data_IF_046909669214
#
_entry.id   IF_046909669214
#
_cell.length_a   1.000
_cell.length_b   1.000
_cell.length_c   1.000
_cell.angle_alpha   90.00
_cell.angle_beta   90.00
_cell.angle_gamma   90.00
#
_symmetry.space_group_name_H-M   'P 1'
#
loop_
_entity.id
_entity.type
_entity.pdbx_description
1 polymer ?
#
# COMPACT_ATOMS: atom_id res chain seq x y z
N UNK A 1 17.41 45.40 -4.64
CA UNK A 1 17.95 44.08 -5.27
C UNK A 1 17.30 43.02 -4.51
N UNK A 2 16.14 42.49 -5.15
CA UNK A 2 15.56 41.18 -4.08
C UNK A 2 15.43 40.39 -4.92
N UNK A 3 16.34 39.37 -5.86
CA UNK A 3 15.79 37.99 -6.92
C UNK A 3 15.76 36.89 -6.21
N UNK A 4 14.78 37.04 -5.87
CA UNK A 4 14.34 35.41 -5.34
C UNK A 4 12.46 35.17 -5.70
N UNK A 5 11.76 35.97 -6.29
CA UNK A 5 10.37 35.52 -6.98
C UNK A 5 9.86 35.22 -7.71
N UNK A 6 10.93 34.70 -8.60
CA UNK A 6 10.76 35.14 -10.32
C UNK A 6 10.93 33.73 -10.84
N UNK A 7 11.50 32.68 -9.94
CA UNK A 7 11.22 31.01 -10.26
C UNK A 7 10.07 30.10 -10.40
N UNK A 8 9.29 31.10 -9.69
CA UNK A 8 7.55 29.68 -9.43
C UNK A 8 6.59 30.13 -9.95
N UNK A 9 6.94 30.41 -11.45
CA UNK A 9 5.82 30.93 -12.71
C UNK A 9 6.62 30.21 -13.99
N UNK A 10 5.80 29.11 -14.00
CA UNK A 10 5.28 28.35 -14.86
C UNK A 10 4.98 27.03 -14.67
N UNK A 11 3.59 26.92 -13.82
CA UNK A 11 2.90 25.94 -13.97
C UNK A 11 1.49 26.05 -14.06
N UNK A 12 1.34 26.16 -15.63
CA UNK A 12 -0.40 26.53 -15.80
C UNK A 12 -1.42 25.44 -14.75
N UNK A 13 -1.79 25.88 -13.94
CA UNK A 13 -2.70 25.55 -13.64
C UNK A 13 -4.08 25.37 -14.41
N UNK A 14 -4.92 24.38 -15.11
CA UNK A 14 -5.51 24.57 -16.14
C UNK A 14 -6.71 25.61 -14.94
N UNK A 15 -7.12 26.77 -15.58
CA UNK A 15 -8.60 27.55 -15.45
C UNK A 15 -9.83 26.95 -14.75
N UNK A 16 -10.00 26.14 -14.52
CA UNK A 16 -11.46 25.12 -14.58
C UNK A 16 -11.11 24.04 -13.83
N UNK A 17 -12.12 24.34 -12.65
CA UNK A 17 -12.21 23.40 -11.56
C UNK A 17 -12.98 21.98 -11.90
N UNK A 18 -13.13 21.99 -13.24
CA UNK A 18 -14.11 20.96 -13.77
C UNK A 18 -14.14 19.51 -14.21
N UNK A 19 -12.17 19.23 -14.52
CA UNK A 19 -11.71 17.99 -14.75
C UNK A 19 -9.95 18.06 -13.75
N UNK A 20 -9.90 17.39 -13.10
CA UNK A 20 -8.59 16.56 -13.06
C UNK A 20 -8.06 15.55 -13.76
N UNK A 21 -7.85 15.69 -14.98
CA UNK A 21 -7.93 14.88 -15.88
C UNK A 21 -6.79 13.52 -15.46
N UNK A 22 -7.42 12.56 -15.45
CA UNK A 22 -6.55 10.89 -15.07
C UNK A 22 -6.08 10.44 -16.05
N UNK A 23 -4.55 10.28 -16.03
CA UNK A 23 -4.11 9.53 -17.07
C UNK A 23 -4.58 8.36 -16.98
N UNK A 24 -4.62 7.26 -18.22
CA UNK A 24 -4.79 6.00 -18.35
C UNK A 24 -4.49 5.12 -17.62
N UNK A 25 -3.03 5.63 -16.84
CA UNK A 25 -2.45 4.94 -16.10
C UNK A 25 -2.75 4.90 -14.84
N UNK A 26 -3.19 5.92 -14.14
CA UNK A 26 -3.68 6.32 -12.92
C UNK A 26 -5.46 5.40 -13.19
N UNK A 27 -6.09 5.41 -13.97
CA UNK A 27 -7.39 4.99 -14.12
C UNK A 27 -6.92 3.53 -13.79
N UNK A 28 -5.89 3.21 -14.82
CA UNK A 28 -6.36 1.19 -14.49
C UNK A 28 -5.30 1.07 -12.98
N UNK A 29 -4.38 1.72 -12.48
CA UNK A 29 -3.98 1.62 -11.27
C UNK A 29 -5.15 1.57 -10.01
N UNK A 30 -6.09 2.73 -10.60
CA UNK A 30 -7.03 2.95 -9.40
C UNK A 30 -8.44 1.44 -9.75
N UNK A 31 -8.59 1.10 -11.09
CA UNK A 31 -8.87 -0.58 -11.29
C UNK A 31 -8.36 -1.44 -10.68
N UNK A 32 -7.16 -1.61 -10.53
CA UNK A 32 -6.28 -2.24 -10.32
C UNK A 32 -6.22 -2.81 -8.66
N UNK A 33 -6.31 -1.73 -8.07
CA UNK A 33 -5.52 -1.59 -6.29
C UNK A 33 -6.92 -1.01 -5.46
N UNK A 34 -7.85 -0.17 -6.31
CA UNK A 34 -9.23 -0.03 -5.54
C UNK A 34 -8.93 1.49 -4.54
N UNK A 35 -7.88 2.70 -5.05
CA UNK A 35 -7.39 3.89 -4.37
C UNK A 35 -6.70 4.48 -5.80
N UNK A 36 -6.39 5.38 -5.27
CA UNK A 36 -5.49 6.61 -6.06
C UNK A 36 -4.76 7.93 -5.27
N UNK A 37 -3.50 8.17 -5.33
CA UNK A 37 -3.06 9.69 -4.73
C UNK A 37 -3.10 10.03 -5.70
N UNK A 38 -3.68 11.56 -5.19
CA UNK A 38 -3.45 12.89 -6.01
C UNK A 38 -2.62 13.61 -5.49
N UNK A 39 -1.63 13.99 -6.28
CA UNK A 39 -0.50 15.20 -5.46
C UNK A 39 -1.27 16.50 -5.65
N UNK A 40 -0.85 17.52 -5.29
CA UNK A 40 -1.18 18.87 -5.27
C UNK A 40 -3.14 18.89 -5.64
N UNK A 41 -3.59 18.61 -5.45
CA UNK A 41 -5.41 18.37 -5.25
C UNK A 41 -5.05 19.53 -4.16
N UNK A 42 -4.78 19.72 -3.05
CA UNK A 42 -5.13 21.19 -2.33
C UNK A 42 -4.22 21.75 -1.97
N UNK A 43 -4.11 22.91 -2.58
CA UNK A 43 -3.20 24.08 -2.49
C UNK A 43 -2.93 24.31 -1.36
N UNK A 44 -1.34 24.90 -1.11
CA UNK A 44 -0.70 25.50 0.10
C UNK A 44 -1.19 26.26 0.89
N UNK A 45 -1.87 27.25 0.01
CA UNK A 45 -2.59 28.24 1.50
C UNK A 45 -3.68 27.67 1.85
N UNK A 46 -4.66 26.68 1.08
CA UNK A 46 -6.04 26.02 1.93
C UNK A 46 -5.49 25.02 2.93
N UNK A 47 -4.33 24.24 2.83
CA UNK A 47 -3.97 23.11 3.36
C UNK A 47 -3.31 24.05 4.77
N UNK A 48 -2.46 25.04 4.65
CA UNK A 48 -2.09 25.94 5.73
C UNK A 48 -3.59 26.32 6.76
N UNK A 49 -4.17 26.80 6.15
CA UNK A 49 -5.88 27.25 6.77
C UNK A 49 -6.52 26.35 7.17
N UNK A 50 -6.48 24.85 6.46
CA UNK A 50 -7.08 23.96 7.69
C UNK A 50 -5.94 23.63 8.84
N UNK A 51 -4.57 23.66 8.85
CA UNK A 51 -4.11 23.05 9.45
C UNK A 51 -3.81 24.51 11.47
N UNK A 52 -3.56 25.60 10.46
CA UNK A 52 -4.26 26.67 11.65
C UNK A 52 -5.45 26.58 11.90
N UNK A 53 -6.55 26.11 11.26
CA UNK A 53 -7.84 25.87 12.21
C UNK A 53 -7.96 24.85 13.17
N UNK A 54 -7.59 23.81 13.12
CA UNK A 54 -7.10 22.66 13.28
C UNK A 54 -6.07 22.96 15.17
N UNK A 55 -5.00 23.88 14.95
CA UNK A 55 -4.27 23.86 16.01
C UNK A 55 -5.39 25.21 16.95
N UNK A 56 -6.04 25.96 16.48
CA UNK A 56 -7.13 26.56 17.01
C UNK A 56 -7.98 25.85 17.69
N UNK A 57 -8.76 24.81 17.42
CA UNK A 57 -9.53 23.81 17.82
C UNK A 57 -9.06 23.10 18.99
N UNK A 58 -7.86 22.77 18.40
CA UNK A 58 -6.76 21.86 19.99
C UNK A 58 -6.49 22.96 20.88
N UNK A 59 -6.10 23.90 20.55
CA UNK A 59 -5.84 25.11 21.58
C UNK A 59 -6.98 25.58 22.31
N UNK A 60 -8.12 25.27 21.67
CA UNK A 60 -9.50 26.23 22.61
C UNK A 60 -9.50 27.41 21.90
N UNK A 61 -9.18 28.27 21.15
CA UNK A 61 -9.15 29.10 20.43
C UNK A 61 -10.12 29.55 19.92
N UNK A 62 -10.90 28.77 19.45
CA UNK A 62 -12.22 28.56 18.82
C UNK A 62 -12.88 27.08 19.12
N UNK A 63 -14.46 27.47 18.77
CA UNK A 63 -14.80 27.07 19.48
C UNK A 63 -15.18 25.95 18.16
N UNK A 64 -15.18 24.46 18.53
CA UNK A 64 -15.67 23.38 17.41
C UNK A 64 -16.99 23.60 16.85
N UNK A 65 -17.66 23.86 17.26
CA UNK A 65 -19.01 23.66 16.74
C UNK A 65 -19.80 22.03 16.92
N UNK A 66 -19.91 21.85 15.94
CA UNK A 66 -20.76 20.42 15.33
C UNK A 66 -19.88 19.85 15.04
N UNK A 67 -18.31 19.79 15.53
CA UNK A 67 -17.51 18.83 15.42
C UNK A 67 -16.42 17.99 16.50
N UNK A 68 -16.89 16.61 15.87
CA UNK A 68 -16.21 15.61 16.92
C UNK A 68 -14.78 15.48 17.03
N UNK A 69 -14.41 15.89 18.33
CA UNK A 69 -13.10 15.95 18.69
C UNK A 69 -12.20 14.56 19.43
N UNK A 70 -11.65 13.76 18.85
CA UNK A 70 -10.96 12.56 19.07
C UNK A 70 -9.81 12.44 19.78
N UNK A 71 -10.05 12.29 20.99
CA UNK A 71 -8.32 12.21 22.30
C UNK A 71 -7.97 10.91 22.21
N UNK A 72 -6.34 10.63 22.06
CA UNK A 72 -6.04 9.89 22.28
C UNK A 72 -6.45 9.05 23.80
N UNK A 73 -6.98 8.00 24.02
CA UNK A 73 -7.43 7.65 25.10
C UNK A 73 -5.84 7.35 25.93
N UNK A 74 -5.28 6.87 25.48
CA UNK A 74 -3.33 6.43 26.33
C UNK A 74 -3.14 7.24 26.58
N UNK A 75 -3.45 9.05 26.60
CA UNK A 75 -2.63 9.84 26.85
C UNK A 75 -3.27 10.70 27.43
N UNK A 76 -4.78 10.45 28.37
CA UNK A 76 -5.83 11.26 28.68
C UNK A 76 -5.49 11.40 30.54
N UNK A 77 -4.37 10.82 30.64
CA UNK A 77 -4.23 10.75 32.40
C UNK A 77 -2.67 11.86 31.86
N UNK A 78 -1.98 12.02 31.51
CA UNK A 78 -0.69 11.99 30.69
C UNK A 78 -0.21 13.79 31.42
N UNK A 79 -1.83 14.75 31.57
CA UNK A 79 -1.38 16.32 31.69
C UNK A 79 -1.02 16.38 30.49
N UNK A 80 -1.36 15.94 29.35
CA UNK A 80 -1.02 16.72 27.85
C UNK A 80 -2.43 17.31 27.46
N UNK A 81 -1.96 18.78 26.42
CA UNK A 81 -3.24 18.96 26.14
C UNK A 81 -3.10 19.37 24.32
N UNK A 82 -4.20 20.21 24.11
CA UNK A 82 -3.90 20.60 22.32
C UNK A 82 -3.78 19.48 21.89
N UNK A 83 -2.85 19.51 20.75
CA UNK A 83 -2.28 18.70 19.35
C UNK A 83 -1.69 17.47 20.44
N UNK A 84 -1.49 17.55 21.07
CA UNK A 84 -0.16 16.60 21.69
C UNK A 84 -1.28 15.03 22.32
N UNK A 85 -2.51 15.55 22.60
CA UNK A 85 -3.98 15.11 22.79
C UNK A 85 -5.07 14.78 21.89
N UNK A 86 -5.29 15.46 21.37
CA UNK A 86 -6.02 15.66 20.21
C UNK A 86 -5.39 15.06 19.07
N UNK A 87 -5.63 13.79 18.24
CA UNK A 87 -5.16 13.45 17.18
C UNK A 87 -5.90 13.52 15.91
N UNK A 88 -7.97 13.86 16.31
CA UNK A 88 -8.05 13.79 14.93
C UNK A 88 -9.70 14.41 15.44
N UNK A 89 -10.18 15.25 14.03
CA UNK A 89 -10.98 16.31 14.39
C UNK A 89 -12.49 15.80 13.31
N UNK A 90 -13.46 15.42 13.32
CA UNK A 90 -14.42 14.77 12.38
C UNK A 90 -15.65 16.10 12.39
N UNK A 91 -15.82 16.53 11.01
CA UNK A 91 -17.15 17.00 11.16
C UNK A 91 -18.32 16.23 10.17
N UNK A 92 -19.68 16.49 10.53
CA UNK A 92 -20.65 15.41 10.26
C UNK A 92 -21.42 16.35 9.56
N UNK A 93 -21.91 17.04 8.44
CA UNK A 93 -22.38 18.13 7.36
C UNK A 93 -21.33 18.83 6.42
N UNK A 94 -21.42 18.58 5.26
CA UNK A 94 -22.48 18.68 4.09
C UNK A 94 -22.07 17.94 2.82
N UNK A 95 -22.97 16.61 2.60
CA UNK A 95 -22.89 16.20 1.05
C UNK A 95 -22.83 17.27 -0.10
N UNK A 96 -22.03 17.44 -0.72
CA UNK A 96 -21.98 18.40 -1.70
C UNK A 96 -23.03 17.46 -2.81
N UNK A 97 -24.53 17.55 -3.37
CA UNK A 97 -24.42 16.95 -4.23
C UNK A 97 -24.18 17.83 -5.50
N UNK A 98 -23.18 16.95 -6.44
CA UNK A 98 -22.85 17.69 -7.67
C UNK A 98 -23.92 16.61 -8.84
N UNK A 99 -24.93 16.85 -9.29
CA UNK A 99 -25.24 16.01 -10.22
C UNK A 99 -24.14 15.34 -11.21
N UNK A 100 -23.79 14.35 -10.76
CA UNK A 100 -22.91 13.29 -11.64
C UNK A 100 -22.16 12.49 -10.50
N UNK A 101 -22.33 10.84 -10.71
CA UNK A 101 -22.02 10.54 -9.41
C UNK A 101 -20.59 10.75 -9.25
N UNK A 102 -20.21 10.70 -7.95
CA UNK A 102 -18.81 10.47 -6.80
C UNK A 102 -19.58 10.94 -5.78
N UNK A 103 -18.94 9.90 -4.11
CA UNK A 103 -19.49 10.55 -3.28
C UNK A 103 -18.04 10.41 -2.35
N UNK A 104 -17.52 11.91 -2.62
CA UNK A 104 -16.49 11.92 -1.50
C UNK A 104 -16.60 12.07 0.04
N UNK A 105 -16.20 11.25 0.60
CA UNK A 105 -15.97 11.16 1.94
C UNK A 105 -14.21 11.54 2.22
N UNK A 106 -14.32 13.01 2.39
CA UNK A 106 -13.06 13.59 2.88
C UNK A 106 -12.77 12.97 4.04
N UNK A 107 -11.79 12.34 4.16
CA UNK A 107 -11.45 12.10 5.77
C UNK A 107 -9.90 12.35 5.78
N UNK A 108 -9.98 14.10 6.80
CA UNK A 108 -9.34 14.91 6.75
C UNK A 108 -8.36 14.01 8.08
N UNK A 109 -7.22 13.04 7.42
CA UNK A 109 -5.94 12.46 8.88
C UNK A 109 -5.15 13.30 8.84
N UNK A 110 -4.86 14.55 9.21
CA UNK A 110 -4.01 15.28 9.89
C UNK A 110 -2.84 14.65 10.60
N UNK A 111 -1.15 14.23 10.67
CA UNK A 111 -0.92 13.42 12.06
C UNK A 111 0.09 14.60 11.48
N UNK A 112 0.61 15.49 12.62
CA UNK A 112 2.00 15.85 12.47
C UNK A 112 3.26 15.43 13.88
N UNK A 113 4.28 15.33 13.44
CA UNK A 113 5.42 15.00 14.81
C UNK A 113 6.17 16.71 14.35
N UNK A 114 6.82 16.66 15.43
CA UNK A 114 7.30 18.07 15.57
C UNK A 114 9.06 17.92 16.07
N UNK A 115 9.74 18.92 15.15
CA UNK A 115 11.25 18.98 15.81
C UNK A 115 12.57 19.00 14.65
N UNK A 116 12.85 20.26 14.11
CA UNK A 116 14.48 20.26 14.85
C UNK A 116 14.54 21.88 13.89
N UNK A 117 15.50 22.82 14.87
CA UNK A 117 15.90 24.08 14.43
C UNK A 117 17.16 24.61 14.88
N UNK A 118 18.20 24.67 13.96
CA UNK A 118 19.94 25.03 14.28
C UNK A 118 20.43 25.93 13.27
N UNK A 119 21.06 26.83 14.07
CA UNK A 119 21.59 27.75 13.36
C UNK A 119 22.72 27.96 12.13
N UNK A 120 22.75 28.59 11.04
CA UNK A 120 23.65 28.67 9.94
C UNK A 120 25.43 29.00 10.72
N UNK A 121 25.84 28.73 10.08
CA UNK A 121 27.49 29.04 10.48
C UNK A 121 28.28 28.53 9.05
N UNK A 122 28.46 29.74 8.03
CA UNK A 122 29.80 29.59 6.59
C UNK A 122 30.97 29.20 7.12
N UNK A 123 31.60 28.01 7.31
CA UNK A 123 32.77 27.79 6.78
C UNK A 123 33.20 27.17 5.17
N UNK A 124 33.89 27.97 4.42
CA UNK A 124 34.68 27.61 3.29
C UNK A 124 35.59 26.46 3.24
N UNK A 125 34.94 25.58 3.36
CA UNK A 125 36.33 24.43 2.97
C UNK A 125 35.52 24.09 1.64
N UNK A 126 37.02 23.96 0.77
CA UNK A 126 36.81 23.50 -0.77
C UNK A 126 36.40 21.76 -0.49
N UNK A 127 35.29 21.74 -0.44
CA UNK A 127 34.47 20.40 -0.48
C UNK A 127 34.57 19.52 -1.75
N UNK A 128 34.76 18.73 -2.09
CA UNK A 128 34.95 17.82 -2.85
C UNK A 128 33.70 17.09 -3.03
N UNK A 129 32.43 17.83 -3.66
CA UNK A 129 31.17 17.83 -3.48
C UNK A 129 30.15 16.37 -3.74
N UNK A 130 30.74 15.48 -3.42
CA UNK A 130 30.01 14.35 -3.44
C UNK A 130 28.26 14.46 -2.63
N UNK A 131 27.40 15.07 -3.47
CA UNK A 131 26.27 15.38 -3.67
C UNK A 131 25.18 14.26 -3.03
N UNK A 132 25.40 13.96 -1.77
CA UNK A 132 24.09 13.28 -1.34
C UNK A 132 23.51 13.25 -1.52
N UNK A 133 22.46 12.10 -1.80
CA UNK A 133 20.64 12.64 -2.20
C UNK A 133 20.46 12.41 -0.40
N UNK A 134 19.11 13.94 -0.37
CA UNK A 134 18.08 13.41 0.93
C UNK A 134 17.05 12.71 0.36
N UNK A 135 16.37 12.49 1.25
CA UNK A 135 14.82 11.96 1.04
C UNK A 135 13.69 13.56 0.85
N UNK A 136 14.09 14.79 1.32
CA UNK A 136 13.42 15.80 0.89
C UNK A 136 13.40 15.66 -0.51
N UNK A 137 14.76 15.86 -1.33
CA UNK A 137 14.96 16.03 -2.77
C UNK A 137 14.72 14.87 -3.43
N UNK A 138 14.39 13.34 -2.74
CA UNK A 138 13.67 12.05 -3.42
C UNK A 138 11.99 12.66 -3.71
N UNK A 139 11.57 13.70 -2.78
CA UNK A 139 10.11 13.34 -2.33
C UNK A 139 9.61 14.46 -3.25
N UNK A 140 10.99 15.38 -4.42
CA UNK A 140 11.13 16.67 -5.10
C UNK A 140 10.75 15.70 -6.45
N UNK A 141 11.06 14.35 -6.70
CA UNK A 141 11.05 13.90 -7.82
C UNK A 141 9.64 14.00 -9.03
N UNK A 142 10.22 14.81 -10.17
CA UNK A 142 8.92 14.35 -11.08
C UNK A 142 8.59 12.81 -11.31
N UNK A 143 7.32 12.74 -11.45
CA UNK A 143 6.35 11.00 -10.90
C UNK A 143 6.70 10.48 -12.19
N UNK A 144 8.00 10.50 -13.24
CA UNK A 144 8.42 9.86 -14.22
C UNK A 144 9.52 9.71 -13.94
N UNK A 145 10.19 9.87 -13.31
CA UNK A 145 12.35 10.12 -12.97
C UNK A 145 12.39 8.65 -11.52
N UNK A 146 12.60 7.74 -12.04
CA UNK A 146 13.11 6.96 -11.34
C UNK A 146 14.51 7.19 -10.66
N UNK A 147 15.07 6.93 -9.83
CA UNK A 147 16.06 7.21 -8.58
C UNK A 147 17.06 5.86 -9.79
N UNK A 148 18.34 6.44 -9.92
CA UNK A 148 19.45 5.76 -10.25
C UNK A 148 20.55 4.59 -9.14
N UNK A 149 20.75 3.37 -9.31
CA UNK A 149 21.76 3.31 -8.25
C UNK A 149 22.95 3.91 -7.66
N UNK A 150 23.42 4.54 -8.55
CA UNK A 150 24.29 5.80 -8.29
C UNK A 150 23.65 7.21 -7.35
N UNK A 151 22.22 7.37 -7.53
CA UNK A 151 22.39 8.62 -6.74
C UNK A 151 22.09 7.42 -5.22
N UNK A 152 21.28 6.25 -5.22
CA UNK A 152 21.08 5.57 -3.90
C UNK A 152 22.33 5.21 -3.33
N UNK A 153 23.50 4.90 -3.93
CA UNK A 153 24.67 4.64 -3.48
C UNK A 153 25.20 5.89 -2.42
N UNK A 154 25.07 7.23 -3.02
CA UNK A 154 25.25 8.47 -2.38
C UNK A 154 24.24 8.89 -1.47
N UNK A 155 23.49 8.37 -1.25
CA UNK A 155 22.20 8.43 0.02
C UNK A 155 22.15 8.08 1.16
N UNK A 156 22.35 8.93 1.92
CA UNK A 156 21.93 7.80 3.60
C UNK A 156 20.92 7.04 3.81
N UNK A 157 21.69 5.81 4.32
CA UNK A 157 20.73 4.84 4.93
C UNK A 157 19.45 5.17 5.53
N UNK A 158 19.31 6.17 6.35
CA UNK A 158 18.32 7.27 7.23
C UNK A 158 17.26 7.34 6.15
N UNK A 159 17.81 8.49 5.15
CA UNK A 159 17.11 8.82 4.25
C UNK A 159 16.20 7.70 3.13
N UNK A 160 16.73 6.67 3.18
CA UNK A 160 16.25 5.58 2.25
C UNK A 160 15.09 4.66 3.13
N UNK A 161 15.25 4.93 4.45
CA UNK A 161 14.21 4.25 5.20
C UNK A 161 12.99 5.05 5.22
N UNK A 162 13.43 6.67 5.58
CA UNK A 162 12.59 7.75 5.84
C UNK A 162 11.34 7.95 4.10
N UNK A 163 12.39 7.66 2.90
CA UNK A 163 11.77 7.74 1.86
C UNK A 163 11.39 6.21 1.16
N UNK A 164 11.30 5.07 1.54
CA UNK A 164 11.30 4.08 1.29
C UNK A 164 9.57 3.81 0.80
N UNK A 165 8.17 4.51 1.38
CA UNK A 165 7.65 4.17 0.57
C UNK A 165 6.98 5.25 -1.00
N UNK A 166 8.17 5.85 -1.23
CA UNK A 166 8.32 6.90 -2.47
C UNK A 166 9.08 6.05 -3.62
N UNK A 167 10.44 5.06 -2.59
CA UNK A 167 11.25 4.44 -3.76
C UNK A 167 10.78 3.51 -3.69
N UNK A 168 9.87 2.17 -2.76
CA UNK A 168 9.21 1.44 -3.68
C UNK A 168 7.83 1.19 -4.59
N UNK A 169 7.22 2.44 -4.58
CA UNK A 169 6.07 2.63 -5.42
C UNK A 169 5.67 2.04 -6.76
N UNK A 170 6.58 2.42 -7.50
CA UNK A 170 7.05 1.96 -8.70
C UNK A 170 8.00 0.78 -9.13
N UNK A 171 7.84 0.26 -10.04
CA UNK A 171 9.08 -0.66 -10.69
C UNK A 171 10.44 -0.53 -10.86
N UNK A 172 11.17 -1.24 -9.91
CA UNK A 172 12.37 -1.17 -9.86
C UNK A 172 13.36 -1.86 -10.42
N UNK A 173 14.16 -1.12 -11.08
CA UNK A 173 15.21 -2.34 -11.66
C UNK A 173 15.75 -3.42 -10.06
N UNK A 174 16.24 -4.62 -10.70
CA UNK A 174 16.84 -5.35 -9.27
C UNK A 174 18.15 -5.09 -9.08
N UNK A 175 18.77 -4.27 -9.78
CA UNK A 175 19.95 -3.95 -8.70
C UNK A 175 19.74 -2.56 -7.92
N UNK A 176 19.03 -1.66 -8.17
CA UNK A 176 18.70 -0.51 -7.40
C UNK A 176 17.51 -1.26 -6.30
N UNK A 177 16.23 -2.08 -6.38
CA UNK A 177 15.81 -3.09 -5.29
C UNK A 177 16.38 -3.31 -4.31
N UNK A 178 17.70 -4.52 -4.65
CA UNK A 178 18.71 -4.91 -4.00
C UNK A 178 19.16 -4.21 -3.25
N UNK A 179 20.07 -2.92 -3.58
CA UNK A 179 20.14 -2.11 -2.97
C UNK A 179 19.69 -1.74 -1.89
N UNK A 180 18.77 -1.15 -2.14
CA UNK A 180 17.84 -0.85 -1.11
C UNK A 180 17.55 -1.81 0.27
N UNK A 181 16.94 -3.61 -0.62
CA UNK A 181 17.14 -4.45 0.42
C UNK A 181 17.75 -4.27 1.59
N UNK A 182 19.58 -4.62 0.59
CA UNK A 182 20.64 -4.34 1.59
C UNK A 182 20.66 -3.45 2.75
N UNK A 183 20.31 -2.13 2.05
CA UNK A 183 20.47 -0.84 2.99
C UNK A 183 19.28 -1.06 4.53
N UNK A 184 18.35 -1.50 4.08
CA UNK A 184 17.31 -1.78 4.91
C UNK A 184 18.00 -2.78 6.21
N UNK A 185 18.51 -4.10 5.43
CA UNK A 185 19.05 -5.13 6.33
C UNK A 185 20.57 -4.86 7.21
N UNK A 186 21.05 -4.22 6.76
CA UNK A 186 21.96 -3.49 7.47
C UNK A 186 21.35 -2.22 8.69
N UNK A 187 20.71 -1.27 7.95
CA UNK A 187 20.37 0.12 9.06
C UNK A 187 19.48 -0.52 10.00
N UNK A 188 18.83 -1.80 9.89
CA UNK A 188 17.91 -2.43 11.16
C UNK A 188 18.96 -3.45 11.62
N UNK A 189 19.95 -4.03 10.98
CA UNK A 189 20.96 -4.81 12.01
C UNK A 189 20.57 -6.38 11.82
N UNK A 190 20.08 -6.55 10.72
CA UNK A 190 19.45 -8.19 10.24
C UNK A 190 18.00 -7.99 9.77
N UNK A 191 17.55 -8.70 9.07
CA UNK A 191 15.98 -9.11 8.37
C UNK A 191 14.92 -9.09 9.32
N UNK A 192 15.34 -9.73 10.79
CA UNK A 192 14.34 -9.73 11.81
C UNK A 192 13.98 -8.69 12.58
N UNK A 193 14.73 -7.46 12.37
CA UNK A 193 14.86 -6.59 13.56
C UNK A 193 13.92 -5.63 12.27
N UNK A 194 13.90 -5.93 11.38
CA UNK A 194 12.75 -4.76 10.52
C UNK A 194 11.53 -4.51 11.18
N UNK A 195 10.83 -3.41 10.94
CA UNK A 195 9.61 -3.03 11.47
C UNK A 195 8.93 -3.06 11.20
N UNK A 196 7.66 -3.95 11.12
CA UNK A 196 6.68 -4.32 10.47
C UNK A 196 6.01 -2.98 9.59
N UNK A 197 5.74 -2.09 10.02
CA UNK A 197 5.69 -0.48 9.68
C UNK A 197 6.02 -0.37 8.24
N UNK A 198 7.66 -0.87 8.25
CA UNK A 198 8.77 -0.90 7.29
C UNK A 198 8.37 -1.61 6.13
N UNK A 199 8.03 -3.21 6.62
CA UNK A 199 8.00 -3.95 5.59
C UNK A 199 6.48 -3.86 5.05
N UNK A 200 5.82 -3.08 5.51
CA UNK A 200 4.43 -2.16 4.93
C UNK A 200 4.73 -1.40 3.62
N UNK A 201 5.92 -1.03 3.30
CA UNK A 201 6.26 -0.31 2.54
C UNK A 201 7.18 -0.68 1.39
N UNK A 202 7.69 -1.73 1.39
CA UNK A 202 8.85 -2.46 0.68
C UNK A 202 8.15 -2.05 -1.07
N UNK A 203 6.98 -2.77 -1.10
CA UNK A 203 6.52 -2.63 -2.53
C UNK A 203 7.07 -3.46 -3.56
N UNK A 204 7.95 -2.76 -4.15
CA UNK A 204 8.89 -2.66 -5.11
C UNK A 204 10.29 -3.42 -5.02
N UNK A 205 10.73 -3.14 -3.80
CA UNK A 205 12.12 -3.64 -3.34
C UNK A 205 11.52 -5.43 -2.84
N UNK A 206 10.45 -5.64 -2.73
CA UNK A 206 10.24 -7.14 -2.61
C UNK A 206 10.59 -8.54 -3.62
N UNK A 207 11.20 -7.95 -4.66
CA UNK A 207 11.44 -9.25 -5.50
C UNK A 207 13.07 -9.22 -5.48
N UNK A 208 13.90 -8.06 -4.59
CA UNK A 208 15.37 -8.56 -4.53
C UNK A 208 15.53 -9.29 -3.13
N UNK A 209 14.34 -9.30 -1.99
CA UNK A 209 14.16 -10.50 -0.74
C UNK A 209 14.46 -12.00 -0.85
N UNK A 210 15.48 -11.97 -0.31
CA UNK A 210 15.64 -13.90 -0.48
C UNK A 210 14.81 -14.43 0.26
N UNK A 211 15.09 -15.51 -0.53
CA UNK A 211 14.16 -16.60 1.22
C UNK A 211 14.79 -17.26 1.98
N UNK A 212 15.82 -16.73 2.78
CA UNK A 212 16.27 -16.47 3.52
C UNK A 212 15.76 -15.49 4.77
N UNK A 213 16.13 -14.22 4.03
CA UNK A 213 15.57 -13.05 4.27
C UNK A 213 14.24 -13.50 5.19
N UNK A 214 13.56 -13.60 4.00
CA UNK A 214 11.56 -13.81 4.29
C UNK A 214 11.17 -15.36 5.86
N UNK A 215 12.47 -15.91 5.69
CA UNK A 215 12.41 -16.99 6.76
C UNK A 215 12.69 -16.24 8.20
N UNK A 216 13.20 -14.79 8.13
CA UNK A 216 13.34 -14.66 9.55
C UNK A 216 12.48 -12.95 9.32
N UNK A 217 11.38 -12.60 8.71
CA UNK A 217 10.41 -11.40 9.12
C UNK A 217 9.88 -12.14 9.70
N UNK A 218 8.87 -11.06 10.79
CA UNK A 218 7.78 -11.58 10.98
C UNK A 218 6.75 -10.61 10.41
N UNK A 219 5.36 -11.99 10.16
CA UNK A 219 4.06 -11.62 9.38
C UNK A 219 3.36 -11.56 10.66
N UNK A 220 3.00 -10.79 11.27
CA UNK A 220 2.13 -10.79 12.34
C UNK A 220 1.11 -9.39 11.86
N UNK A 221 0.93 -9.14 11.22
CA UNK A 221 0.06 -8.12 10.61
C UNK A 221 -0.19 -8.46 9.68
N UNK A 222 -1.65 -8.24 8.93
CA UNK A 222 -2.51 -8.55 7.89
C UNK A 222 -2.12 -7.39 6.94
N UNK A 223 -1.57 -6.15 7.21
CA UNK A 223 -1.15 -5.29 6.07
C UNK A 223 0.33 -5.59 5.53
N UNK A 224 0.80 -6.05 6.45
CA UNK A 224 2.25 -6.53 5.85
C UNK A 224 2.48 -8.25 5.16
N UNK A 225 1.28 -8.99 5.41
CA UNK A 225 0.70 -9.73 4.44
C UNK A 225 0.30 -9.70 3.13
N UNK A 226 -0.57 -8.83 3.28
CA UNK A 226 -1.48 -7.93 1.94
C UNK A 226 -0.54 -7.37 1.20
N UNK A 227 0.89 -7.06 1.61
CA UNK A 227 1.53 -6.39 0.72
C UNK A 227 2.12 -7.31 -0.17
N UNK A 228 2.99 -8.19 0.89
CA UNK A 228 3.57 -9.36 0.19
C UNK A 228 2.98 -10.44 -0.82
N UNK A 229 1.36 -10.12 -0.27
CA UNK A 229 0.39 -11.21 -1.54
C UNK A 229 -0.20 -10.18 -2.80
N UNK A 230 0.63 -9.18 -2.78
CA UNK A 230 0.67 -8.27 -4.60
C UNK A 230 1.60 -9.57 -5.81
N UNK A 231 0.73 -9.51 -6.87
CA UNK A 231 1.85 -9.63 -7.71
C UNK A 231 3.10 -9.00 -8.43
N UNK A 232 4.21 -9.30 -7.66
CA UNK A 232 5.49 -8.85 -8.06
C UNK A 232 6.75 -10.00 -8.75
N UNK A 233 5.54 -11.12 -9.27
CA UNK A 233 6.88 -12.09 -10.19
C UNK A 233 8.07 -12.37 -8.84
N UNK A 234 7.14 -13.08 -7.90
CA UNK A 234 7.92 -13.79 -7.24
C UNK A 234 8.14 -15.49 -7.73
N UNK A 235 9.70 -15.64 -7.37
CA UNK A 235 9.71 -17.30 -8.45
C UNK A 235 9.36 -18.41 -6.48
N UNK A 236 8.97 -19.48 -7.09
CA UNK A 236 8.65 -20.56 -6.23
C UNK A 236 9.60 -20.32 -4.57
N UNK A 237 10.44 -20.50 -4.97
CA UNK A 237 11.37 -20.64 -3.43
C UNK A 237 11.37 -19.22 -2.54
N UNK A 238 10.69 -18.15 -3.01
CA UNK A 238 10.45 -16.68 -2.40
C UNK A 238 8.94 -16.38 -1.93
N UNK A 239 8.24 -17.41 -2.53
CA UNK A 239 6.87 -17.74 -2.35
C UNK A 239 6.57 -18.81 -1.47
N UNK A 240 7.53 -19.79 -1.03
CA UNK A 240 7.48 -20.69 -0.24
C UNK A 240 7.77 -20.43 1.25
N UNK A 241 9.05 -19.49 1.09
CA UNK A 241 9.43 -18.61 2.39
C UNK A 241 8.28 -17.72 2.91
N UNK A 242 7.78 -17.12 2.25
CA UNK A 242 6.30 -16.63 2.53
C UNK A 242 5.46 -16.83 3.15
N UNK A 243 4.63 -17.87 2.43
CA UNK A 243 3.85 -19.27 3.13
C UNK A 243 4.02 -19.36 4.10
N UNK A 244 5.72 -20.20 4.52
CA UNK A 244 5.67 -20.77 5.76
C UNK A 244 5.75 -20.04 7.19
N UNK A 245 6.11 -18.87 6.64
CA UNK A 245 6.30 -17.86 7.63
C UNK A 245 4.81 -17.27 7.78
N UNK A 246 3.54 -16.72 6.63
CA UNK A 246 2.12 -16.65 7.02
C UNK A 246 1.72 -17.77 8.11
N UNK A 247 1.89 -18.89 7.30
CA UNK A 247 1.40 -20.43 8.47
C UNK A 247 1.84 -20.22 9.97
N UNK A 248 3.18 -19.81 10.45
CA UNK A 248 3.33 -19.58 11.53
C UNK A 248 2.74 -18.58 12.03
N UNK A 249 3.18 -17.63 11.71
CA UNK A 249 3.02 -15.92 11.96
C UNK A 249 1.79 -16.01 12.14
N UNK A 250 0.91 -15.86 11.12
CA UNK A 250 -0.75 -15.51 10.44
C UNK A 250 -1.72 -15.87 11.67
N UNK A 251 -1.35 -15.27 13.11
CA UNK A 251 -2.76 -15.92 13.73
C UNK A 251 -2.93 -17.41 14.30
N UNK A 252 -2.18 -18.10 13.67
CA UNK A 252 -1.91 -19.66 13.86
C UNK A 252 -3.82 -20.53 13.05
N UNK A 253 -3.47 -19.55 12.12
CA UNK A 253 -5.41 -19.40 11.77
C UNK A 253 -5.12 -20.59 10.59
N UNK A 254 -5.92 -22.02 10.52
CA UNK A 254 -6.18 -22.94 9.42
C UNK A 254 -6.99 -22.70 8.53
N UNK A 255 -6.33 -22.98 7.11
CA UNK A 255 -7.20 -22.79 5.94
C UNK A 255 -8.82 -22.70 6.42
N UNK A 256 -9.45 -23.20 6.82
CA UNK A 256 -10.72 -23.60 7.46
C UNK A 256 -11.38 -22.40 8.13
N UNK A 257 -10.30 -21.69 8.74
CA UNK A 257 -10.61 -20.55 9.72
C UNK A 257 -10.19 -19.10 9.07
N UNK A 258 -10.18 -19.13 7.82
CA UNK A 258 -9.41 -18.06 6.63
C UNK A 258 -11.06 -17.22 6.56
N UNK A 259 -11.01 -15.70 6.60
CA UNK A 259 -12.10 -15.20 6.13
C UNK A 259 -12.09 -14.14 4.55
N UNK A 260 -12.91 -13.84 4.14
CA UNK A 260 -12.43 -13.53 2.92
C UNK A 260 -11.49 -12.18 2.90
N UNK A 261 -11.11 -11.51 4.10
CA UNK A 261 -10.54 -10.45 4.13
C UNK A 261 -8.76 -11.22 4.09
N UNK A 262 -8.84 -12.52 4.65
CA UNK A 262 -7.63 -13.34 5.03
C UNK A 262 -7.00 -13.75 3.06
N UNK A 263 -7.80 -14.07 2.47
CA UNK A 263 -7.77 -14.50 1.30
C UNK A 263 -7.62 -13.55 0.55
N UNK A 264 -7.84 -12.62 0.59
CA UNK A 264 -7.87 -11.24 -0.24
C UNK A 264 -6.42 -10.36 0.08
N UNK A 265 -5.62 -10.26 1.46
CA UNK A 265 -4.55 -10.68 1.98
C UNK A 265 -3.46 -11.64 1.78
N UNK A 266 -3.55 -12.79 1.42
CA UNK A 266 -2.78 -13.63 0.91
C UNK A 266 -2.80 -13.96 -0.32
N UNK A 267 -4.03 -13.83 -1.28
CA UNK A 267 -3.86 -13.52 -2.88
C UNK A 267 -2.67 -14.81 -3.93
N UNK A 268 -1.20 -13.99 -3.84
CA UNK A 268 -0.40 -14.72 -4.50
C UNK A 268 0.30 -15.36 -4.09
N UNK A 269 0.72 -15.06 -2.86
CA UNK A 269 1.03 -16.39 -1.32
C UNK A 269 0.45 -17.60 -1.70
N UNK A 270 -1.01 -17.89 -1.63
CA UNK A 270 -1.87 -18.89 -2.07
C UNK A 270 -1.39 -19.86 -3.23
N UNK A 271 -0.85 -19.43 -4.28
CA UNK A 271 0.12 -20.35 -5.27
C UNK A 271 1.47 -20.83 -4.39
N UNK A 272 1.91 -21.01 -3.32
CA UNK A 272 2.67 -21.77 -2.63
C UNK A 272 1.84 -22.89 -1.58
N UNK A 273 0.77 -22.32 -1.70
CA UNK A 273 -0.05 -23.72 -0.60
C UNK A 273 0.07 -25.08 -1.46
N UNK A 274 0.08 -26.33 -1.06
CA UNK A 274 -0.60 -27.31 -1.76
C UNK A 274 -2.09 -27.51 -1.94
N UNK A 275 -2.02 -28.22 -2.63
CA UNK A 275 -3.65 -29.00 -3.27
C UNK A 275 -4.90 -29.16 -2.46
N UNK A 276 -4.13 -29.89 -1.09
CA UNK A 276 -4.88 -29.97 0.35
C UNK A 276 -5.16 -28.63 1.01
N UNK A 277 -4.37 -28.27 1.21
CA UNK A 277 -4.25 -27.03 2.21
C UNK A 277 -5.74 -25.59 1.21
N UNK A 278 -5.07 -25.96 -0.08
CA UNK A 278 -6.79 -24.88 -0.36
C UNK A 278 -8.23 -25.76 -0.49
N UNK A 279 -8.14 -26.89 -0.49
CA UNK A 279 -9.81 -27.38 -0.51
C UNK A 279 -10.00 -27.36 0.34
N UNK A 280 -9.26 -27.31 1.52
CA UNK A 280 -9.83 -26.67 3.21
C UNK A 280 -10.29 -25.40 3.34
N UNK A 281 -10.04 -24.72 2.47
CA UNK A 281 -10.45 -23.68 2.66
C UNK A 281 -12.04 -23.53 2.33
N UNK A 282 -12.91 -23.11 3.11
CA UNK A 282 -14.20 -22.83 3.04
C UNK A 282 -15.10 -22.29 1.61
N UNK A 283 -15.99 -23.27 1.10
CA UNK A 283 -16.18 -22.50 -0.15
C UNK A 283 -16.98 -21.27 -0.74
N UNK A 284 -17.74 -20.87 0.33
CA UNK A 284 -18.43 -19.87 1.09
C UNK A 284 -17.47 -18.22 1.03
N UNK A 285 -16.53 -18.80 1.67
CA UNK A 285 -15.49 -17.86 1.54
C UNK A 285 -14.79 -17.78 0.49
N UNK A 286 -14.30 -18.91 -0.25
CA UNK A 286 -13.43 -18.77 -1.72
C UNK A 286 -14.51 -18.37 -2.46
N UNK A 287 -16.09 -18.27 -2.53
CA UNK A 287 -16.94 -17.25 -3.20
C UNK A 287 -16.86 -15.74 -3.07
N UNK A 288 -17.03 -15.62 -2.02
CA UNK A 288 -16.74 -13.96 -1.87
C UNK A 288 -15.71 -13.43 -2.32
N UNK A 289 -14.51 -14.13 -2.32
CA UNK A 289 -12.87 -13.84 -2.51
C UNK A 289 -12.59 -14.31 -3.91
N UNK A 290 -13.57 -14.60 -4.55
CA UNK A 290 -13.20 -15.54 -6.22
C UNK A 290 -12.58 -14.14 -6.82
N UNK A 291 -13.30 -13.12 -7.15
CA UNK A 291 -12.64 -11.62 -8.15
C UNK A 291 -11.19 -11.78 -8.16
N UNK A 292 -10.74 -11.59 -7.03
CA UNK A 292 -8.95 -11.57 -6.32
C UNK A 292 -8.66 -12.21 -6.61
N UNK A 293 -8.97 -13.98 -6.56
CA UNK A 293 -7.96 -14.98 -6.18
C UNK A 293 -8.00 -15.65 -8.09
N UNK A 294 -9.10 -15.40 -8.94
CA UNK A 294 -9.27 -15.76 -10.17
C UNK A 294 -8.47 -14.97 -10.77
N UNK A 295 -7.50 -13.18 -10.39
CA UNK A 295 -6.75 -13.00 -11.01
C UNK A 295 -5.13 -13.43 -10.66
N UNK A 296 -4.91 -14.61 -9.87
CA UNK A 296 -3.83 -15.33 -9.75
C UNK A 296 -2.85 -15.43 -10.35
N UNK A 297 -1.76 -15.52 -10.67
CA UNK A 297 -1.05 -15.72 -11.59
C UNK A 297 0.18 -16.83 -11.56
N UNK A 298 0.92 -17.22 -12.30
CA UNK A 298 1.58 -18.39 -12.88
C UNK A 298 1.60 -19.64 -11.09
N UNK A 299 0.30 -19.71 -10.58
CA UNK A 299 0.18 -20.56 -9.60
C UNK A 299 0.48 -22.36 -10.46
N UNK A 300 1.24 -23.29 -9.65
CA UNK A 300 0.71 -24.61 -10.25
C UNK A 300 -0.52 -24.66 -10.78
N UNK A 301 -0.76 -25.99 -11.49
CA UNK A 301 -1.92 -26.70 -12.00
C UNK A 301 -2.79 -27.40 -10.69
N UNK A 302 -1.72 -28.10 -9.86
CA UNK A 302 -2.76 -28.88 -8.71
C UNK A 302 -2.81 -27.64 -7.62
N UNK A 303 -2.70 -26.69 -7.56
CA UNK A 303 -2.68 -25.09 -6.71
C UNK A 303 -4.30 -24.70 -7.03
N UNK A 304 -4.27 -24.77 -8.84
CA UNK A 304 -5.46 -23.95 -9.19
C UNK A 304 -6.59 -24.72 -9.46
N UNK A 305 -6.45 -26.89 -9.29
CA UNK A 305 -7.47 -27.68 -9.55
C UNK A 305 -7.43 -27.70 -7.89
N UNK A 306 -7.25 -27.56 -6.87
CA UNK A 306 -7.63 -27.22 -5.58
C UNK A 306 -8.65 -26.12 -5.66
N UNK A 307 -8.45 -24.99 -5.77
CA UNK A 307 -9.54 -23.84 -6.16
C UNK A 307 -10.74 -23.97 -6.88
N UNK A 308 -10.47 -25.17 -8.29
CA UNK A 308 -11.58 -25.65 -9.13
C UNK A 308 -12.29 -26.32 -8.41
N UNK A 309 -11.60 -26.74 -7.43
CA UNK A 309 -12.76 -27.89 -6.52
C UNK A 309 -13.44 -27.60 -5.71
N UNK A 310 -12.63 -26.29 -5.14
CA UNK A 310 -14.08 -25.24 -4.46
C UNK A 310 -15.04 -24.86 -5.50
N UNK A 311 -14.89 -24.36 -6.29
CA UNK A 311 -15.77 -23.67 -7.17
C UNK A 311 -16.98 -24.27 -7.33
N UNK A 312 -16.41 -25.84 -7.90
CA UNK A 312 -17.68 -26.66 -7.92
C UNK A 312 -18.74 -27.13 -7.05
N UNK A 313 -18.44 -26.55 -5.82
CA UNK A 313 -18.61 -27.18 -4.24
C UNK A 313 -20.11 -26.17 -4.33
N UNK A 314 -21.63 -26.49 -4.03
CA UNK A 314 -22.68 -26.18 -3.69
C UNK A 314 -22.55 -24.78 -2.92
N UNK A 315 -22.02 -24.28 -1.91
CA UNK A 315 -21.46 -23.31 -0.98
C UNK A 315 -20.72 -22.43 -1.69
N UNK A 316 -19.91 -22.47 -2.67
CA UNK A 316 -19.68 -21.63 -3.20
C UNK A 316 -20.29 -21.25 -4.66
N UNK A 317 -20.10 -21.58 -6.09
CA UNK A 317 -21.21 -21.42 -7.02
C UNK A 317 -21.94 -22.62 -7.28
N UNK A 318 -21.24 -24.08 -7.56
CA UNK A 318 -22.16 -24.92 -7.66
C UNK A 318 -21.86 -24.76 -9.42
N UNK A 319 -21.80 -26.28 -10.10
CA UNK A 319 -22.09 -26.85 -11.57
C UNK A 319 -22.73 -25.57 -11.87
N UNK A 320 -24.03 -25.51 -12.09
CA UNK A 320 -24.93 -25.13 -13.06
C UNK A 320 -24.58 -23.26 -12.78
N UNK A 321 -24.10 -22.44 -11.85
CA UNK A 321 -23.79 -21.37 -11.81
C UNK A 321 -22.11 -20.98 -12.69
N UNK A 322 -21.35 -21.66 -12.69
CA UNK A 322 -20.15 -21.77 -13.55
C UNK A 322 -20.28 -22.20 -14.87
N UNK A 323 -22.11 -22.10 -15.61
CA UNK A 323 -21.97 -21.99 -16.56
C UNK A 323 -22.67 -21.24 -17.22
N UNK A 324 -22.46 -19.40 -16.68
CA UNK A 324 -22.60 -17.97 -16.94
C UNK A 324 -21.82 -16.92 -16.63
N UNK A 325 -21.57 -16.30 -18.05
CA UNK A 325 -20.37 -15.41 -18.28
C UNK A 325 -20.06 -14.98 -17.32
N UNK A 326 -20.83 -14.30 -16.01
CA UNK A 326 -20.54 -13.59 -15.04
C UNK A 326 -20.15 -14.34 -14.02
N UNK A 327 -20.50 -15.71 -13.69
CA UNK A 327 -19.44 -16.34 -12.83
C UNK A 327 -17.97 -16.48 -13.64
N UNK A 328 -17.98 -16.89 -14.62
CA UNK A 328 -16.76 -17.17 -15.07
C UNK A 328 -15.56 -16.25 -15.54
N UNK A 329 -16.22 -15.00 -15.54
CA UNK A 329 -15.32 -14.29 -15.02
C UNK A 329 -14.81 -13.24 -13.80
N UNK A 330 -15.89 -14.31 -12.31
CA UNK A 330 -15.41 -13.91 -11.63
C UNK A 330 -14.18 -14.61 -10.95
N UNK A 331 -14.47 -16.36 -11.44
CA UNK A 331 -13.29 -17.23 -11.28
C UNK A 331 -12.30 -17.15 -11.98
N UNK A 332 -12.20 -16.36 -13.14
CA UNK A 332 -11.42 -15.63 -13.52
C UNK A 332 -10.08 -17.18 -14.21
N UNK A 333 -9.33 -16.59 -13.74
CA UNK A 333 -8.14 -18.31 -14.27
C UNK A 333 -8.57 -19.65 -14.05
N UNK A 334 -9.17 -19.65 -12.69
CA UNK A 334 -9.47 -21.08 -11.97
C UNK A 334 -10.34 -21.96 -13.27
N UNK A 335 -11.26 -20.48 -14.13
CA UNK A 335 -11.97 -21.32 -14.55
C UNK A 335 -11.53 -22.13 -15.66
N UNK A 336 -10.21 -22.15 -16.16
CA UNK A 336 -9.45 -23.50 -16.70
C UNK A 336 -8.95 -24.69 -16.59
N UNK A 337 -9.64 -24.87 -14.94
CA UNK A 337 -8.94 -25.95 -14.39
C UNK A 337 -10.36 -26.74 -14.13
N UNK A 338 -11.29 -26.05 -14.67
CA UNK A 338 -12.54 -27.11 -14.08
C UNK A 338 -12.56 -28.50 -14.56
N UNK A 339 -13.13 -28.82 -13.84
CA UNK A 339 -13.29 -30.89 -14.42
C UNK A 339 -14.35 -30.77 -15.67
N UNK A 340 -13.74 -31.74 -16.69
CA UNK A 340 -14.02 -31.99 -17.97
C UNK A 340 -15.38 -32.44 -17.21
N UNK A 341 -16.60 -31.83 -18.27
CA UNK A 341 -18.07 -32.42 -17.93
C UNK A 341 -19.35 -31.55 -17.69
N UNK A 342 -18.38 -30.12 -16.41
CA UNK A 342 -19.18 -29.19 -15.86
C UNK A 342 -19.38 -28.09 -16.51
N UNK A 343 -18.36 -27.61 -17.43
CA UNK A 343 -18.76 -26.33 -18.27
C UNK A 343 -19.35 -27.11 -19.78
N UNK A 344 -20.56 -26.37 -19.96
CA UNK A 344 -21.59 -26.60 -21.44
C UNK A 344 -20.63 -26.29 -23.03
N UNK A 345 -20.07 -27.14 -23.31
CA UNK A 345 -19.29 -27.19 -24.70
C UNK A 345 -19.90 -26.07 -25.41
N UNK A 346 -18.96 -24.86 -25.67
CA UNK A 346 -19.45 -23.89 -26.76
C UNK A 346 -20.10 -24.38 -28.30
N UNK A 347 -21.65 -23.96 -28.51
CA UNK A 347 -22.40 -24.20 -29.49
C UNK A 347 -21.99 -23.30 -30.47
#
# INVERSE_FOLDING_TARGET
MNTSYAAMASWNVPQDAESYPLSESQLQFYRDNGYLVLRGLIDAPTLAHCKERFIDICSGRVDPGMITVMKEFSLKDSGKTGEELIYKTFSETQTIRHKGWFSLVLADVLTMKKHFLIHFTILILNFVSTNALFCEEILEFPDDRAITLQELQTTQPKDIVECLAHLGKEQLPMAEATYIWKTLVQYYEGASNIPEKVLMLLHWVTPAIQPEDYANLTLSSIDVVQNFGLNYNLNQAQLSAIAERVREDFAGKNPEDYTYYDLTALRQILCAFNRSEIERIRPSVYREAAIVLGKLDQCSTDVMQGFATLAVQPKAFGVPALSTDSTIEAVGVVANYLPKGELRDPE
#
